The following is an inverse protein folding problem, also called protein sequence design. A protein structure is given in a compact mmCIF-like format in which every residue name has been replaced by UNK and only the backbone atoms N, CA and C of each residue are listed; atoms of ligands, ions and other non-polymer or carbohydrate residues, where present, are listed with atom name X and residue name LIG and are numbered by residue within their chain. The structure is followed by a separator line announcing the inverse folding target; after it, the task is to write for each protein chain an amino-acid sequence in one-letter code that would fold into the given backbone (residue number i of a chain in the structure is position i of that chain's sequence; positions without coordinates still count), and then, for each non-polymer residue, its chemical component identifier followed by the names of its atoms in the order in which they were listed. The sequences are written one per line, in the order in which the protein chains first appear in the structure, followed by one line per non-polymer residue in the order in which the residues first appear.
data_IF_536770432357
#
_entry.id   IF_536770432357
#
_cell.length_a   1.000
_cell.length_b   1.000
_cell.length_c   1.000
_cell.angle_alpha   90.00
_cell.angle_beta   90.00
_cell.angle_gamma   90.00
#
_symmetry.space_group_name_H-M   'P 1'
#
loop_
_entity.id
_entity.type
_entity.pdbx_description
1 polymer ?
#
# COMPACT_ATOMS: atom_id res chain seq x y z
N UNK A 1 -2.21 -21.79 12.43
CA UNK A 1 -1.40 -20.55 11.90
C UNK A 1 -2.19 -19.14 12.00
N UNK A 2 -1.68 -18.20 12.45
CA UNK A 2 -2.14 -16.75 11.62
C UNK A 2 -1.45 -16.03 10.80
N UNK A 3 -0.96 -17.00 10.04
CA UNK A 3 -0.11 -16.50 9.20
C UNK A 3 -0.82 -14.92 8.58
N UNK A 4 0.68 -14.31 7.74
CA UNK A 4 0.27 -13.25 7.15
C UNK A 4 0.09 -14.02 5.28
N UNK A 5 -1.65 -13.55 5.44
CA UNK A 5 -2.08 -14.03 3.96
C UNK A 5 -2.02 -13.03 2.92
N UNK A 6 -1.90 -11.64 2.89
CA UNK A 6 -2.10 -10.65 2.30
C UNK A 6 -0.79 -10.19 2.13
N UNK A 7 -0.50 -9.42 0.78
CA UNK A 7 0.68 -8.75 0.28
C UNK A 7 -0.32 -7.02 -0.14
N UNK A 8 0.18 -5.94 0.34
CA UNK A 8 -0.63 -4.80 -0.19
C UNK A 8 1.36 -4.14 -0.93
N UNK A 9 0.67 -4.03 -2.01
CA UNK A 9 1.60 -3.18 -2.77
C UNK A 9 1.43 -2.26 -3.44
N UNK A 10 2.28 -1.09 -3.75
CA UNK A 10 2.14 -0.11 -4.91
C UNK A 10 3.76 0.24 -5.86
N UNK A 11 3.55 0.29 -7.00
CA UNK A 11 3.96 0.30 -7.90
C UNK A 11 4.43 2.15 -8.53
N UNK A 12 5.44 2.58 -8.38
CA UNK A 12 5.75 3.89 -9.07
C UNK A 12 5.50 3.86 -10.63
N UNK A 13 4.66 4.92 -11.08
CA UNK A 13 4.59 4.34 -12.97
C UNK A 13 5.47 4.89 -13.15
N UNK A 14 6.47 5.85 -13.67
CA UNK A 14 7.77 6.60 -14.07
C UNK A 14 9.02 5.10 -13.79
N UNK A 15 9.36 4.93 -12.11
CA UNK A 15 10.99 4.22 -12.51
C UNK A 15 10.15 2.84 -12.07
N UNK A 16 8.78 2.14 -11.89
CA UNK A 16 8.54 0.92 -11.63
C UNK A 16 9.19 0.29 -10.83
N UNK A 17 9.62 1.27 -9.44
CA UNK A 17 9.78 0.65 -8.30
C UNK A 17 8.51 0.35 -7.43
N UNK A 18 8.91 -0.92 -6.97
CA UNK A 18 7.53 -1.44 -5.94
C UNK A 18 7.89 -1.20 -4.59
N UNK A 19 6.65 -1.00 -4.12
CA UNK A 19 6.88 -0.95 -2.49
C UNK A 19 5.59 -2.02 -2.34
N UNK A 20 6.02 -2.56 -0.85
CA UNK A 20 5.29 -3.66 -0.58
C UNK A 20 5.43 -4.02 1.61
N UNK A 21 4.27 -4.88 1.33
CA UNK A 21 3.76 -5.07 2.99
C UNK A 21 2.97 -6.49 3.17
N UNK A 22 3.37 -7.41 3.90
CA UNK A 22 2.52 -8.34 4.21
C UNK A 22 1.51 -8.12 5.93
N UNK A 23 0.46 -8.62 5.58
CA UNK A 23 -0.83 -8.25 6.44
C UNK A 23 -1.50 -9.66 6.45
N UNK A 24 -2.19 -9.67 8.01
CA UNK A 24 -2.35 -10.28 8.21
C UNK A 24 -4.19 -10.11 8.28
N UNK A 25 -4.31 -9.11 7.50
CA UNK A 25 -5.38 -8.69 7.17
C UNK A 25 -5.61 -7.56 6.42
N UNK A 26 -6.70 -7.39 5.24
CA UNK A 26 -7.20 -6.20 4.75
C UNK A 26 -7.67 -5.57 5.43
N UNK A 27 -7.67 -3.96 5.65
CA UNK A 27 -8.20 -3.53 6.45
C UNK A 27 -8.09 -1.79 6.21
N UNK A 28 -9.18 -1.00 6.02
CA UNK A 28 -8.25 0.62 5.70
C UNK A 28 -7.60 1.08 6.31
N UNK A 29 -7.54 0.94 8.08
CA UNK A 29 -6.24 1.16 8.73
C UNK A 29 -4.81 0.40 8.17
N UNK A 30 -5.03 -0.36 7.86
CA UNK A 30 -3.66 -1.12 7.29
C UNK A 30 -3.14 -0.35 6.12
N UNK A 31 -4.06 -0.02 5.27
CA UNK A 31 -4.04 0.77 3.06
C UNK A 31 -3.85 1.42 3.88
N UNK A 32 -4.08 2.86 4.93
CA UNK A 32 -3.92 4.10 5.15
C UNK A 32 -2.39 4.08 6.04
N UNK A 33 -2.33 3.04 6.51
CA UNK A 33 -0.95 3.17 7.33
C UNK A 33 0.30 2.78 5.82
N UNK A 34 0.07 1.94 5.25
CA UNK A 34 0.94 1.66 4.35
C UNK A 34 1.12 2.88 3.09
N UNK A 35 0.50 4.05 2.88
CA UNK A 35 0.32 4.80 1.71
C UNK A 35 1.42 5.84 2.98
N UNK A 36 0.88 6.07 4.49
CA UNK A 36 1.47 7.40 4.94
C UNK A 36 3.24 6.75 5.37
N UNK A 37 3.28 5.29 5.52
CA UNK A 37 4.84 4.77 6.02
C UNK A 37 5.65 4.84 4.86
N UNK A 38 4.92 3.86 3.69
CA UNK A 38 5.87 3.28 2.75
C UNK A 38 5.85 4.31 1.39
N UNK A 39 4.78 4.99 1.38
CA UNK A 39 4.45 6.20 0.57
C UNK A 39 4.81 7.62 0.74
N UNK A 40 4.32 7.80 0.92
CA UNK A 40 4.25 9.23 1.87
C UNK A 40 5.65 9.91 2.43
N UNK A 41 5.93 9.27 3.79
CA UNK A 41 7.15 9.07 4.45
C UNK A 41 8.63 8.84 3.81
N UNK A 42 8.25 8.02 2.82
CA UNK A 42 9.56 7.67 1.96
C UNK A 42 9.81 8.68 1.03
N UNK A 43 8.46 8.80 -0.27
CA UNK A 43 9.03 9.05 -1.09
C UNK A 43 8.25 11.15 -1.21
N UNK A 44 8.23 11.56 -0.37
CA UNK A 44 7.06 12.57 -0.41
C UNK A 44 5.65 12.69 -0.85
N UNK A 45 5.50 13.86 -1.80
CA UNK A 45 4.16 13.93 -1.79
C UNK A 45 4.38 13.67 -3.37
N UNK A 46 2.84 12.64 -3.50
CA UNK A 46 2.40 11.90 -4.94
C UNK A 46 1.27 12.33 -5.38
N UNK A 47 1.48 12.38 -6.06
CA UNK A 47 0.60 13.46 -7.17
C UNK A 47 -0.84 12.64 -7.76
N UNK A 48 -1.24 11.07 -7.98
CA UNK A 48 -2.14 10.26 -7.75
C UNK A 48 -1.57 9.08 -7.84
N UNK A 49 -2.65 8.08 -6.95
CA UNK A 49 -2.99 6.80 -6.47
C UNK A 49 -3.96 6.47 -7.39
N UNK A 50 -3.72 5.54 -7.89
CA UNK A 50 -4.71 4.93 -8.80
C UNK A 50 -4.52 3.12 -7.96
N UNK A 51 -5.82 2.82 -7.92
CA UNK A 51 -6.73 1.44 -7.06
C UNK A 51 -7.47 1.00 -7.80
N UNK A 52 -7.87 -0.44 -7.47
CA UNK A 52 -9.04 -0.74 -7.26
C UNK A 52 -10.42 -0.06 -6.80
N UNK A 53 -11.18 -1.16 -7.21
CA UNK A 53 -12.48 -0.27 -6.54
C UNK A 53 -12.91 -1.22 -5.03
N UNK A 54 -11.97 -1.48 -4.49
CA UNK A 54 -12.02 -2.15 -2.99
C UNK A 54 -12.60 -1.56 -2.30
N UNK A 55 -12.53 -1.93 -0.64
CA UNK A 55 -13.70 -1.83 0.27
C UNK A 55 -12.54 -1.21 1.41
N UNK A 56 -11.39 -1.20 1.67
CA UNK A 56 -10.75 -1.57 1.80
C UNK A 56 -9.64 0.08 1.83
N UNK A 57 -10.26 0.71 0.44
CA UNK A 57 -9.43 2.51 0.66
C UNK A 57 -10.80 3.24 0.91
#
# INVERSE_FOLDING_TARGET
SKGRKYVIQARCALASYPEWRSLVKTSAEAVGRFILEELLCRWGVIGEIVTDNGKEL
#
